data_IF_047323213157
#
_entry.id   IF_047323213157
#
_cell.length_a   1.000
_cell.length_b   1.000
_cell.length_c   1.000
_cell.angle_alpha   90.00
_cell.angle_beta   90.00
_cell.angle_gamma   90.00
#
_symmetry.space_group_name_H-M   'P 1'
#
loop_
_entity.id
_entity.type
_entity.pdbx_description
1 polymer ?
#
# COMPACT_ATOMS: atom_id res chain seq x y z
N UNK A 1 -31.59 -58.31 23.27
CA UNK A 1 -33.03 -57.26 21.97
C UNK A 1 -32.74 -55.84 22.32
N UNK A 2 -32.55 -55.37 21.45
CA UNK A 2 -31.83 -54.04 20.47
C UNK A 2 -31.19 -53.08 20.82
N UNK A 3 -30.44 -52.51 19.86
CA UNK A 3 -29.35 -51.76 18.53
C UNK A 3 -28.52 -50.90 18.61
N UNK A 4 -27.55 -51.52 18.00
CA UNK A 4 -26.76 -50.18 17.39
C UNK A 4 -27.19 -49.96 15.86
N UNK A 5 -26.94 -49.12 14.78
CA UNK A 5 -26.44 -47.55 15.39
C UNK A 5 -26.90 -46.68 14.65
N UNK A 6 -26.82 -45.13 14.31
CA UNK A 6 -26.96 -44.53 13.30
C UNK A 6 -26.07 -42.99 13.69
N UNK A 7 -25.03 -43.05 12.61
CA UNK A 7 -24.08 -41.80 12.24
C UNK A 7 -25.24 -40.76 11.96
N UNK A 8 -24.79 -39.47 12.74
CA UNK A 8 -25.53 -37.91 11.81
C UNK A 8 -24.02 -37.14 11.77
N UNK A 9 -24.15 -36.71 10.68
CA UNK A 9 -22.68 -35.66 10.52
C UNK A 9 -22.78 -34.90 11.28
N UNK A 10 -21.66 -34.11 11.89
CA UNK A 10 -20.97 -33.33 11.83
C UNK A 10 -21.63 -31.71 10.98
N UNK A 11 -22.39 -31.23 11.61
CA UNK A 11 -22.40 -29.83 10.73
C UNK A 11 -21.51 -28.69 10.03
N UNK A 12 -21.21 -29.31 9.42
CA UNK A 12 -20.11 -28.14 9.06
C UNK A 12 -20.69 -26.54 8.84
N UNK A 13 -20.01 -25.79 9.66
CA UNK A 13 -20.30 -24.27 10.50
C UNK A 13 -20.80 -23.82 9.45
N UNK A 14 -21.94 -23.47 9.55
CA UNK A 14 -23.05 -22.31 9.17
C UNK A 14 -22.65 -21.14 8.50
N UNK A 15 -22.85 -20.82 7.33
CA UNK A 15 -22.73 -18.96 7.10
C UNK A 15 -23.17 -18.11 8.20
N UNK A 16 -22.44 -17.50 8.63
CA UNK A 16 -22.59 -16.42 9.42
C UNK A 16 -23.84 -15.35 9.05
N UNK A 17 -24.98 -15.60 9.33
CA UNK A 17 -25.75 -15.10 8.91
C UNK A 17 -25.44 -13.01 8.62
N UNK A 18 -26.01 -12.76 7.11
CA UNK A 18 -24.94 -11.52 7.19
C UNK A 18 -26.06 -10.21 8.50
N UNK A 19 -25.31 -9.77 9.37
CA UNK A 19 -26.02 -9.47 10.40
C UNK A 19 -26.81 -7.84 9.43
N UNK A 20 -27.90 -7.66 9.97
CA UNK A 20 -29.11 -6.87 9.42
C UNK A 20 -28.35 -5.59 9.45
N UNK A 21 -28.24 -5.00 7.92
CA UNK A 21 -27.90 -3.82 7.71
C UNK A 21 -28.24 -2.32 8.95
N UNK A 22 -27.61 -1.68 9.66
CA UNK A 22 -28.46 -0.73 10.11
C UNK A 22 -28.82 0.32 9.06
N UNK A 23 -29.51 1.66 9.49
CA UNK A 23 -29.66 2.50 8.30
C UNK A 23 -29.29 3.37 8.09
N UNK A 24 -28.39 3.45 6.41
CA UNK A 24 -27.53 4.28 6.26
C UNK A 24 -27.68 5.45 6.73
N UNK A 25 -26.96 5.92 7.64
CA UNK A 25 -26.45 7.00 7.47
C UNK A 25 -25.23 7.40 6.06
N UNK A 26 -25.46 8.64 5.50
CA UNK A 26 -24.46 9.03 4.79
C UNK A 26 -22.74 8.54 5.57
N UNK A 27 -21.88 7.56 5.26
CA UNK A 27 -20.84 7.10 5.93
C UNK A 27 -19.78 7.31 4.81
N UNK A 28 -18.50 7.79 4.65
CA UNK A 28 -17.26 8.24 3.94
C UNK A 28 -16.43 7.38 4.79
N UNK A 29 -15.71 6.56 4.24
CA UNK A 29 -15.07 5.43 4.35
C UNK A 29 -13.80 5.49 3.59
N UNK A 30 -12.94 5.88 3.88
CA UNK A 30 -11.55 5.76 3.28
C UNK A 30 -10.17 4.72 3.69
N UNK A 31 -9.94 3.50 2.53
CA UNK A 31 -8.99 3.19 2.56
C UNK A 31 -7.83 3.15 1.95
N UNK A 32 -6.32 3.30 2.88
CA UNK A 32 -5.60 3.51 2.59
C UNK A 32 -4.60 2.10 2.39
N UNK A 33 -3.91 1.98 1.15
CA UNK A 33 -2.93 0.88 1.02
C UNK A 33 -1.99 1.21 0.23
N UNK A 34 -0.94 0.27 0.71
CA UNK A 34 0.35 0.59 0.77
C UNK A 34 0.96 -0.73 0.15
N UNK A 35 1.26 -0.94 -1.30
CA UNK A 35 1.96 -1.35 -2.11
C UNK A 35 3.47 -2.12 -1.10
N UNK A 36 4.22 -3.07 -1.99
CA UNK A 36 5.46 -3.84 -1.55
C UNK A 36 6.57 -2.48 -2.37
N UNK A 37 5.72 -1.81 -3.37
CA UNK A 37 6.97 -1.30 -4.17
C UNK A 37 7.15 0.19 -3.58
N UNK A 38 6.43 0.53 -2.43
CA UNK A 38 5.81 1.73 -1.65
C UNK A 38 4.93 2.63 -2.51
N UNK A 39 3.99 2.31 -2.74
CA UNK A 39 3.09 3.05 -3.81
C UNK A 39 1.75 3.08 -3.03
N UNK A 40 1.41 4.37 -2.74
CA UNK A 40 0.53 4.19 -1.64
C UNK A 40 -1.20 4.87 -2.18
N UNK A 41 -1.75 4.04 -2.17
CA UNK A 41 -3.06 4.32 -3.13
C UNK A 41 -4.23 4.18 -2.11
N UNK A 42 -5.12 5.29 -2.41
CA UNK A 42 -6.23 5.77 -1.33
C UNK A 42 -7.67 5.69 -2.53
N UNK A 43 -8.54 4.41 -1.91
CA UNK A 43 -10.02 4.43 -2.39
C UNK A 43 -10.82 4.79 -1.60
N UNK A 44 -11.77 6.09 -2.12
CA UNK A 44 -12.76 6.82 -1.09
C UNK A 44 -14.00 5.49 -1.72
N UNK A 45 -15.01 5.37 -0.75
CA UNK A 45 -16.13 4.72 -0.77
C UNK A 45 -17.08 6.08 0.21
N UNK A 46 -18.33 6.07 -0.05
CA UNK A 46 -19.64 6.89 -0.06
C UNK A 46 -20.13 5.66 0.21
N UNK A 47 -21.28 5.55 1.53
CA UNK A 47 -22.40 4.55 2.15
C UNK A 47 -21.87 3.44 1.49
N UNK A 48 -22.19 3.05 0.20
CA UNK A 48 -21.81 1.15 -0.11
C UNK A 48 -21.19 1.43 -1.30
N UNK A 49 -20.95 2.90 -2.24
CA UNK A 49 -20.15 3.13 -3.59
C UNK A 49 -18.96 3.14 -3.24
N UNK A 50 -18.27 2.59 -4.24
CA UNK A 50 -16.63 3.15 -4.38
C UNK A 50 -16.78 4.49 -5.16
N UNK A 51 -16.45 5.52 -4.56
CA UNK A 51 -16.17 6.89 -5.20
C UNK A 51 -14.64 7.28 -5.73
N UNK A 52 -14.68 6.35 -7.50
CA UNK A 52 -13.85 6.53 -8.07
C UNK A 52 -12.67 5.24 -8.22
N UNK A 53 -11.51 5.51 -9.07
CA UNK A 53 -10.49 4.61 -8.65
C UNK A 53 -9.70 4.77 -7.69
N UNK A 54 -8.89 3.74 -7.51
CA UNK A 54 -7.64 3.93 -6.75
C UNK A 54 -7.04 5.10 -7.17
N UNK A 55 -6.47 6.07 -6.02
CA UNK A 55 -5.47 7.30 -6.63
C UNK A 55 -4.69 7.26 -5.95
N UNK A 56 -3.16 7.18 -6.78
CA UNK A 56 -1.81 7.21 -6.07
C UNK A 56 -1.60 8.62 -5.57
N UNK A 57 -1.51 8.45 -4.33
CA UNK A 57 -1.45 9.64 -3.04
C UNK A 57 0.52 9.24 -2.59
N UNK A 58 0.80 10.58 -2.93
CA UNK A 58 2.14 10.43 -1.80
C UNK A 58 1.81 10.68 -0.40
N UNK A 59 3.09 9.45 0.07
CA UNK A 59 3.33 9.76 1.67
C UNK A 59 3.24 11.01 2.49
N UNK A 60 3.42 12.40 2.31
CA UNK A 60 2.93 13.47 2.75
C UNK A 60 1.35 14.01 2.58
N UNK A 61 0.55 13.51 1.81
CA UNK A 61 -0.99 13.70 1.26
C UNK A 61 -1.66 12.82 2.67
N UNK A 62 -0.95 11.56 3.36
CA UNK A 62 -1.56 10.61 3.72
C UNK A 62 -0.87 11.27 4.95
N UNK A 63 0.02 11.39 5.72
CA UNK A 63 -0.05 12.36 6.75
C UNK A 63 -0.12 13.25 7.03
N UNK A 64 -0.59 14.56 6.18
CA UNK A 64 -1.78 15.31 5.93
C UNK A 64 -3.30 14.88 6.32
N UNK A 65 -3.76 13.98 5.75
CA UNK A 65 -5.11 13.72 5.87
C UNK A 65 -5.12 13.14 7.48
N UNK A 66 -4.18 12.14 7.78
CA UNK A 66 -4.14 11.94 9.16
C UNK A 66 -3.98 12.84 10.28
N UNK A 67 -2.98 13.69 9.98
CA UNK A 67 -3.24 14.50 10.56
C UNK A 67 -4.42 15.54 11.31
N UNK A 68 -4.91 15.75 10.28
CA UNK A 68 -6.32 16.41 10.22
C UNK A 68 -7.31 15.23 11.04
N UNK A 69 -7.59 14.05 10.59
CA UNK A 69 -8.23 13.21 11.45
C UNK A 69 -7.75 14.19 12.90
N UNK A 70 -6.93 13.86 13.33
CA UNK A 70 -6.29 13.97 14.65
C UNK A 70 -6.38 13.08 15.53
N UNK A 71 -5.76 11.56 15.15
CA UNK A 71 -5.60 10.37 15.62
C UNK A 71 -4.27 10.21 15.59
N UNK A 72 -3.51 10.52 16.92
CA UNK A 72 -2.53 10.14 17.31
C UNK A 72 -1.74 9.02 16.75
N UNK A 73 -2.39 7.49 17.21
CA UNK A 73 -1.88 6.48 17.16
C UNK A 73 -1.78 6.45 15.50
N UNK A 74 -2.40 6.93 14.74
CA UNK A 74 -2.82 6.72 13.09
C UNK A 74 -1.45 7.03 12.71
N UNK A 75 -0.81 8.87 13.24
CA UNK A 75 -0.49 9.79 13.03
C UNK A 75 1.47 8.69 13.28
N UNK A 76 1.54 8.01 14.23
CA UNK A 76 2.88 7.63 14.14
C UNK A 76 2.85 6.43 13.89
N UNK A 77 1.95 5.67 13.17
CA UNK A 77 1.64 4.03 12.47
C UNK A 77 2.46 4.78 11.11
N UNK A 78 1.87 5.76 10.40
CA UNK A 78 2.26 6.11 9.19
C UNK A 78 3.47 6.75 8.97
N UNK A 79 3.83 7.77 10.25
CA UNK A 79 5.32 8.27 10.67
C UNK A 79 6.05 6.90 10.48
N UNK A 80 6.23 5.60 11.24
CA UNK A 80 6.71 4.65 11.11
C UNK A 80 7.15 3.97 9.58
N UNK A 81 6.13 4.12 8.86
CA UNK A 81 6.02 3.81 7.58
C UNK A 81 6.53 4.53 6.21
N UNK A 82 6.44 5.85 6.57
CA UNK A 82 7.08 6.94 6.18
C UNK A 82 8.63 7.06 5.62
N UNK A 83 8.99 6.77 7.71
CA UNK A 83 10.09 6.21 7.45
C UNK A 83 11.05 4.95 6.80
N UNK A 84 10.10 3.99 6.98
CA UNK A 84 10.33 2.49 5.88
C UNK A 84 10.62 2.92 4.15
N UNK A 85 9.51 3.53 4.26
CA UNK A 85 9.69 4.20 2.58
C UNK A 85 10.39 4.96 2.27
N UNK A 86 10.82 5.90 2.95
CA UNK A 86 12.04 6.64 2.44
C UNK A 86 13.27 6.02 2.97
N UNK A 87 13.30 4.97 3.58
CA UNK A 87 14.66 4.51 3.67
C UNK A 87 15.12 3.59 2.45
N UNK A 88 13.84 2.82 1.84
CA UNK A 88 14.00 2.58 0.71
C UNK A 88 14.32 2.56 -0.91
N UNK A 89 13.79 4.19 -0.84
CA UNK A 89 13.29 4.96 -2.04
C UNK A 89 15.30 5.19 -1.84
N UNK A 90 16.01 5.69 -0.41
CA UNK A 90 17.16 6.16 -0.71
C UNK A 90 18.15 5.20 -0.97
N UNK A 91 17.95 3.74 -0.55
CA UNK A 91 18.89 3.00 -0.82
C UNK A 91 18.54 2.27 -2.74
N UNK A 92 17.08 2.73 -3.43
CA UNK A 92 17.10 2.42 -4.42
C UNK A 92 17.62 3.57 -5.01
N UNK A 93 17.80 4.49 -4.52
CA UNK A 93 18.31 6.07 -5.32
C UNK A 93 20.10 5.59 -5.25
N UNK A 94 20.50 5.21 -4.06
CA UNK A 94 21.98 5.31 -4.39
C UNK A 94 22.45 4.01 -5.21
N UNK A 95 21.80 2.84 -5.34
CA UNK A 95 21.85 1.96 -6.06
C UNK A 95 21.76 2.25 -7.66
N UNK A 96 20.49 2.89 -7.97
CA UNK A 96 20.40 4.18 -9.65
C UNK A 96 21.70 4.88 -9.28
N UNK A 97 22.37 5.57 -8.50
CA UNK A 97 22.99 6.89 -8.93
C UNK A 97 24.40 5.88 -9.08
N UNK A 98 24.64 4.58 -8.72
CA UNK A 98 26.09 4.42 -8.50
C UNK A 98 25.73 3.54 -10.50
N UNK A 99 24.88 3.00 -10.97
CA UNK A 99 24.72 2.80 -11.98
C UNK A 99 24.52 3.78 -12.91
N UNK A 100 23.73 4.75 -12.60
CA UNK A 100 24.41 6.23 -13.79
C UNK A 100 25.92 6.55 -13.72
N UNK A 101 26.46 6.65 -12.50
CA UNK A 101 27.79 7.41 -12.64
C UNK A 101 28.73 5.87 -13.43
N UNK A 102 28.34 4.81 -13.57
CA UNK A 102 29.53 3.59 -13.97
C UNK A 102 28.71 3.97 -15.35
N UNK A 103 27.66 4.33 -16.27
CA UNK A 103 27.60 4.82 -17.56
C UNK A 103 27.86 5.89 -17.70
N UNK A 104 27.87 7.19 -16.82
CA UNK A 104 28.43 7.92 -17.37
C UNK A 104 30.48 8.10 -17.07
N UNK A 105 30.43 7.09 -16.48
CA UNK A 105 32.04 7.11 -16.57
C UNK A 105 32.63 6.41 -17.89
N UNK A 106 31.76 5.06 -18.35
CA UNK A 106 31.89 4.53 -19.85
C UNK A 106 31.63 5.71 -20.90
N UNK A 107 30.95 6.45 -20.92
CA UNK A 107 30.29 7.40 -21.54
C UNK A 107 31.48 8.73 -21.66
N UNK A 108 32.40 8.65 -20.60
CA UNK A 108 33.48 9.58 -20.58
C UNK A 108 34.64 9.08 -21.42
N UNK A 109 34.85 7.71 -21.14
CA UNK A 109 35.93 6.85 -21.57
C UNK A 109 35.71 6.80 -23.20
N UNK A 110 35.14 6.51 -23.71
CA UNK A 110 34.25 6.36 -25.20
C UNK A 110 34.33 8.18 -25.76
N UNK A 111 33.95 8.91 -25.17
CA UNK A 111 34.46 10.48 -25.61
C UNK A 111 35.53 11.07 -25.89
N UNK A 112 36.48 10.95 -24.39
CA UNK A 112 37.70 11.23 -24.48
C UNK A 112 38.56 10.58 -25.47
N UNK A 113 38.40 9.52 -25.46
CA UNK A 113 39.05 8.08 -27.08
C UNK A 113 38.59 9.25 -28.17
N UNK A 114 37.63 9.10 -28.40
CA UNK A 114 37.08 10.06 -30.03
C UNK A 114 37.57 11.42 -30.32
N UNK A 115 37.72 12.39 -28.58
CA UNK A 115 38.45 13.47 -29.03
C UNK A 115 39.86 13.57 -29.32
N UNK A 116 40.70 12.00 -28.81
CA UNK A 116 42.20 11.99 -29.48
C UNK A 116 42.49 11.56 -30.64
N UNK A 117 41.20 11.43 -31.66
CA UNK A 117 41.66 10.96 -32.76
C UNK A 117 40.74 12.21 -33.88
N UNK A 118 41.49 13.38 -33.65
CA UNK A 118 41.25 14.89 -34.70
C UNK A 118 42.28 15.07 -34.72
#
# INVERSE_FOLDING_TARGET
MPIPPSQSAEPAPKPKTAARRPKKQPGVSITITIDPDNEWTVAVAHGARRVGKPAPVGPDAVERAVRELGDETALEAVQSVIDEARQAAEERVAQLSAQLEEAKKALESLGATGIQIG
#
